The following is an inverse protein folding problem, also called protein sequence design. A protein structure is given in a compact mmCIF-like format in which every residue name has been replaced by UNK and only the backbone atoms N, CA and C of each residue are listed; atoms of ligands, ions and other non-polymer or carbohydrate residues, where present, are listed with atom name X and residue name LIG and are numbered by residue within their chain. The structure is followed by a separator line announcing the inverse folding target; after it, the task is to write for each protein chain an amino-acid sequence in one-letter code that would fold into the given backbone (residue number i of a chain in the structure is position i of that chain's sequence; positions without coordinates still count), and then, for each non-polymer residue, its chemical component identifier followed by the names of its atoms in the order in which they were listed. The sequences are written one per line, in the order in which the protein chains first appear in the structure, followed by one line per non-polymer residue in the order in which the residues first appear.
data_IF_118805663513
#
_entry.id   IF_118805663513
#
_cell.length_a   1.000
_cell.length_b   1.000
_cell.length_c   1.000
_cell.angle_alpha   90.00
_cell.angle_beta   90.00
_cell.angle_gamma   90.00
#
_symmetry.space_group_name_H-M   'P 1'
#
loop_
_entity.id
_entity.type
_entity.pdbx_description
1 polymer ?
#
# COMPACT_ATOMS: atom_id res chain seq x y z
N UNK A 1 15.34 4.23 -1.44
CA UNK A 1 16.35 5.07 -1.00
C UNK A 1 15.07 6.22 0.00
N UNK A 2 15.08 6.30 1.12
CA UNK A 2 14.34 7.10 2.43
C UNK A 2 14.58 8.43 2.47
N UNK A 3 13.47 9.30 1.92
CA UNK A 3 13.37 10.60 2.60
C UNK A 3 13.84 10.79 3.68
N UNK A 4 14.35 11.77 3.99
CA UNK A 4 15.24 12.33 5.14
C UNK A 4 13.59 13.19 6.00
N UNK A 5 12.68 12.54 6.08
CA UNK A 5 11.41 12.97 6.68
C UNK A 5 10.29 11.86 7.57
N UNK A 6 11.13 10.22 7.42
CA UNK A 6 10.06 9.27 7.49
C UNK A 6 9.86 9.00 8.77
N UNK A 7 9.02 8.79 9.51
CA UNK A 7 9.04 8.64 11.31
C UNK A 7 8.42 7.38 11.31
N UNK A 8 9.27 5.94 12.10
CA UNK A 8 8.78 4.90 12.45
C UNK A 8 8.78 4.95 13.89
N UNK A 9 7.91 3.99 14.60
CA UNK A 9 8.19 3.46 16.06
C UNK A 9 8.70 2.23 16.32
N UNK A 10 9.06 2.44 17.39
CA UNK A 10 9.91 0.85 18.11
C UNK A 10 8.93 0.86 19.09
N UNK A 11 8.07 -0.26 19.26
CA UNK A 11 7.24 -0.38 20.52
C UNK A 11 8.82 -1.84 21.26
N UNK A 12 8.59 -1.78 22.47
CA UNK A 12 9.40 -2.65 23.14
C UNK A 12 8.50 -3.11 24.26
N UNK A 13 8.60 -4.21 23.96
CA UNK A 13 7.48 -5.29 25.09
C UNK A 13 8.35 -5.65 26.23
N UNK A 14 8.64 -5.59 27.11
CA UNK A 14 8.98 -6.19 28.50
C UNK A 14 8.65 -7.62 29.03
N UNK A 15 7.46 -8.16 28.20
CA UNK A 15 6.81 -9.05 28.88
C UNK A 15 6.59 -9.36 30.19
N UNK A 16 5.94 -7.84 30.47
CA UNK A 16 5.30 -7.43 31.79
C UNK A 16 4.20 -6.31 31.25
N UNK A 17 3.58 -6.93 30.36
CA UNK A 17 2.42 -6.61 30.19
C UNK A 17 1.97 -4.87 29.45
N UNK A 18 3.46 -4.02 29.38
CA UNK A 18 3.70 -2.73 29.38
C UNK A 18 4.05 -2.45 27.97
N UNK A 19 3.65 -1.82 26.99
CA UNK A 19 4.11 -1.58 26.07
C UNK A 19 4.89 0.17 25.87
N UNK A 20 6.30 0.40 25.44
CA UNK A 20 6.70 1.57 25.17
C UNK A 20 7.05 2.03 23.74
N UNK A 21 5.78 2.42 23.46
CA UNK A 21 5.99 3.29 22.30
C UNK A 21 6.50 4.28 22.08
N UNK A 22 7.78 4.54 21.34
CA UNK A 22 8.90 5.60 20.84
C UNK A 22 8.90 6.06 19.68
N UNK A 23 8.95 7.10 19.42
CA UNK A 23 9.27 7.78 17.96
C UNK A 23 10.65 7.81 17.73
N UNK A 24 11.16 7.32 16.52
CA UNK A 24 12.40 7.37 15.82
C UNK A 24 12.41 7.72 14.89
N UNK A 25 13.58 9.14 14.26
CA UNK A 25 13.78 9.63 13.20
C UNK A 25 15.16 9.01 12.19
N UNK A 26 14.71 9.13 11.30
CA UNK A 26 16.29 8.97 10.88
C UNK A 26 16.92 9.88 9.75
N UNK A 27 17.95 10.57 10.15
CA UNK A 27 18.88 10.84 9.52
C UNK A 27 19.88 10.31 9.01
N UNK A 28 20.94 10.01 9.21
CA UNK A 28 22.48 9.15 8.86
C UNK A 28 22.57 7.83 9.82
N UNK A 29 21.93 8.23 11.10
CA UNK A 29 21.28 7.15 11.97
C UNK A 29 20.13 7.22 12.23
N UNK A 30 19.13 5.86 12.84
CA UNK A 30 17.83 5.91 13.60
C UNK A 30 18.43 6.72 15.44
N UNK A 31 17.20 7.70 15.46
CA UNK A 31 17.58 8.87 16.32
C UNK A 31 15.81 8.67 17.35
N UNK A 32 15.83 8.07 18.57
CA UNK A 32 15.01 7.96 19.45
C UNK A 32 14.68 9.43 19.98
N UNK A 33 13.66 9.91 20.37
CA UNK A 33 13.16 10.86 20.64
C UNK A 33 13.25 10.77 22.32
N UNK A 34 13.01 9.62 22.86
CA UNK A 34 13.44 9.38 24.15
C UNK A 34 14.38 7.74 24.35
N UNK A 35 15.53 7.89 25.04
CA UNK A 35 16.30 6.67 25.32
C UNK A 35 15.16 5.69 25.76
N UNK A 36 15.31 4.57 25.05
CA UNK A 36 14.48 3.39 26.10
C UNK A 36 16.10 2.47 26.79
N UNK A 37 15.91 2.27 27.88
CA UNK A 37 16.70 1.73 28.67
C UNK A 37 16.07 -0.06 28.84
N UNK A 38 16.86 -0.93 29.09
CA UNK A 38 16.66 -2.30 29.55
C UNK A 38 16.50 -2.01 31.01
N UNK A 39 15.23 -3.02 31.07
CA UNK A 39 14.65 -3.65 32.74
C UNK A 39 15.49 -3.61 33.76
N UNK A 40 16.44 -4.38 33.36
CA UNK A 40 17.55 -5.17 34.61
C UNK A 40 18.53 -5.90 33.31
N UNK A 41 19.17 -6.29 33.92
CA UNK A 41 20.53 -7.20 33.67
C UNK A 41 19.98 -8.85 33.01
N UNK A 42 18.90 -9.27 33.50
CA UNK A 42 18.35 -10.35 32.83
C UNK A 42 16.98 -10.64 32.29
N UNK A 43 16.23 -9.42 32.46
CA UNK A 43 15.25 -9.11 31.12
C UNK A 43 14.95 -8.58 29.93
N UNK A 44 14.82 -10.14 29.54
CA UNK A 44 14.37 -10.25 27.61
C UNK A 44 13.45 -9.20 27.49
N UNK A 45 13.63 -8.79 26.07
CA UNK A 45 12.48 -8.23 25.52
C UNK A 45 12.29 -8.25 23.92
N UNK A 46 11.15 -7.59 23.93
CA UNK A 46 10.38 -7.97 22.33
C UNK A 46 10.54 -6.43 21.71
N UNK A 47 11.02 -6.65 20.31
CA UNK A 47 11.54 -5.09 19.67
C UNK A 47 10.58 -4.99 18.81
N UNK A 48 9.45 -4.40 17.96
CA UNK A 48 8.12 -3.80 16.75
C UNK A 48 8.90 -3.08 16.47
N UNK A 49 8.78 -2.93 15.32
CA UNK A 49 8.74 -1.60 14.18
C UNK A 49 7.86 -1.58 13.14
N UNK A 50 7.15 -0.23 13.01
CA UNK A 50 6.49 -0.27 11.97
C UNK A 50 6.26 0.99 11.06
N UNK A 51 5.70 1.43 10.14
CA UNK A 51 5.74 2.40 9.12
C UNK A 51 4.30 2.05 8.77
N UNK A 52 3.87 3.44 8.22
CA UNK A 52 3.83 4.64 8.72
C UNK A 52 2.87 4.99 10.41
N UNK A 53 3.71 5.86 11.02
CA UNK A 53 3.54 5.88 12.42
C UNK A 53 1.93 6.10 11.90
N UNK A 54 1.09 5.27 13.20
CA UNK A 54 -0.01 5.46 14.10
C UNK A 54 -0.11 5.85 15.27
N UNK A 55 -1.15 6.21 15.76
CA UNK A 55 -0.89 6.24 17.35
C UNK A 55 -1.53 5.23 17.97
N UNK A 56 -2.68 5.02 16.67
CA UNK A 56 -3.53 3.40 17.58
C UNK A 56 -3.17 2.37 17.78
N UNK A 57 -1.36 1.98 17.89
CA UNK A 57 -1.21 0.20 18.09
C UNK A 57 -1.81 -0.01 19.63
N UNK A 58 -2.97 -0.53 19.89
CA UNK A 58 -3.52 -0.99 20.92
C UNK A 58 -2.48 -2.38 21.27
N UNK A 59 -2.35 -3.12 20.21
CA UNK A 59 -2.22 -4.91 20.39
C UNK A 59 -0.91 -4.78 19.41
N UNK A 60 0.50 -5.60 19.88
CA UNK A 60 1.55 -5.84 18.70
C UNK A 60 0.81 -7.29 17.74
N UNK A 61 -0.38 -8.03 18.54
CA UNK A 61 -0.54 -9.38 17.94
C UNK A 61 -1.95 -8.63 16.53
N UNK A 62 -2.42 -7.60 17.02
CA UNK A 62 -3.53 -6.92 16.30
C UNK A 62 -3.35 -5.80 15.64
N UNK A 63 -2.40 -4.68 15.45
CA UNK A 63 -2.08 -4.02 14.98
C UNK A 63 -3.01 -3.24 13.30
N UNK A 64 -4.42 -2.71 13.77
CA UNK A 64 -4.86 -2.10 12.58
C UNK A 64 -4.18 -1.09 11.84
N UNK A 65 -4.16 -1.78 10.31
CA UNK A 65 -4.09 -0.69 9.30
C UNK A 65 -4.97 -0.62 8.42
N UNK A 66 -4.48 -0.16 7.39
CA UNK A 66 -5.81 1.19 6.27
C UNK A 66 -4.60 1.34 5.59
N UNK A 67 -4.80 1.17 3.95
CA UNK A 67 -4.29 1.51 2.49
C UNK A 67 -5.12 2.56 2.13
N UNK A 68 -4.98 3.66 1.85
CA UNK A 68 -5.88 4.85 1.33
C UNK A 68 -6.90 4.11 0.38
N UNK A 69 -7.84 4.78 0.32
CA UNK A 69 -8.81 4.12 -1.01
C UNK A 69 -8.65 5.16 -2.13
N UNK A 70 -7.40 6.44 -1.89
CA UNK A 70 -7.77 7.56 -2.80
C UNK A 70 -5.73 7.65 -2.38
N UNK A 71 -5.10 6.98 -3.38
CA UNK A 71 -3.94 7.25 -3.76
C UNK A 71 -3.20 8.06 -4.56
N UNK A 72 -4.27 8.58 -4.75
CA UNK A 72 -4.18 9.59 -5.84
C UNK A 72 -2.65 10.50 -5.45
N UNK A 73 -2.15 11.38 -4.34
CA UNK A 73 -1.41 11.86 -4.26
C UNK A 73 -0.07 10.95 -3.48
N UNK A 74 1.22 11.61 -3.30
CA UNK A 74 2.10 10.95 -2.92
C UNK A 74 2.40 10.84 -1.97
N UNK A 75 2.03 11.60 -0.89
CA UNK A 75 1.40 11.04 0.25
C UNK A 75 0.87 10.13 0.82
N UNK A 76 -0.40 9.85 0.01
CA UNK A 76 -1.74 9.07 0.95
C UNK A 76 -1.13 7.88 0.10
N UNK A 77 -0.57 7.34 -1.01
CA UNK A 77 0.58 6.63 -1.74
C UNK A 77 1.26 5.93 -0.69
N UNK A 78 2.14 6.34 -0.78
CA UNK A 78 3.13 6.06 0.61
C UNK A 78 2.70 6.06 1.89
N UNK A 79 1.20 6.67 2.39
CA UNK A 79 1.37 6.11 3.85
C UNK A 79 0.30 4.87 3.74
N UNK A 80 0.02 4.58 2.07
CA UNK A 80 -0.32 2.88 2.01
C UNK A 80 0.59 1.64 2.26
N UNK A 81 1.95 2.18 2.34
CA UNK A 81 3.32 1.53 2.20
C UNK A 81 3.58 0.85 3.83
N UNK A 82 2.94 0.12 3.84
CA UNK A 82 2.68 -0.77 5.38
C UNK A 82 4.42 -1.33 5.74
N UNK A 83 5.15 -1.32 6.47
CA UNK A 83 6.88 -1.62 6.21
C UNK A 83 6.74 -1.96 7.88
N UNK A 84 6.90 -3.28 8.71
CA UNK A 84 6.80 -3.82 9.75
C UNK A 84 8.60 -4.26 9.88
N UNK A 85 9.45 -4.78 11.39
CA UNK A 85 10.02 -5.55 11.44
C UNK A 85 9.79 -6.36 13.15
N UNK A 86 10.67 -7.04 13.68
CA UNK A 86 10.59 -7.42 14.98
C UNK A 86 11.68 -8.02 15.15
N UNK A 87 12.60 -8.17 16.37
CA UNK A 87 13.15 -8.77 17.46
C UNK A 87 12.74 -9.11 18.50
N UNK A 88 12.88 -10.90 18.42
CA UNK A 88 12.11 -11.27 19.69
C UNK A 88 13.34 -11.59 20.75
N UNK A 89 13.23 -11.71 21.72
CA UNK A 89 13.65 -12.59 22.78
C UNK A 89 15.05 -11.70 23.15
N UNK A 90 15.36 -10.54 23.17
CA UNK A 90 16.54 -9.79 23.15
C UNK A 90 16.82 -9.39 24.24
N UNK A 91 18.29 -10.27 24.60
CA UNK A 91 18.76 -10.23 25.62
C UNK A 91 19.41 -9.06 26.24
N UNK A 92 19.41 -8.37 27.39
CA UNK A 92 20.14 -7.24 27.39
C UNK A 92 21.72 -7.39 27.36
N UNK A 93 21.80 -5.70 26.76
CA UNK A 93 23.59 -5.69 26.07
C UNK A 93 23.75 -4.55 25.76
N UNK A 94 24.99 -4.12 25.66
CA UNK A 94 25.59 -3.07 25.19
C UNK A 94 25.37 -2.84 23.69
N UNK A 95 25.16 -3.98 23.09
CA UNK A 95 25.33 -3.92 21.77
C UNK A 95 23.76 -3.32 21.01
N UNK A 96 23.69 -2.56 20.09
CA UNK A 96 23.03 -2.70 19.12
C UNK A 96 21.50 -3.13 18.75
N UNK A 97 20.46 -3.27 19.11
CA UNK A 97 19.58 -4.29 18.51
C UNK A 97 19.11 -3.82 17.03
N UNK A 98 19.34 -5.24 16.47
CA UNK A 98 18.83 -4.96 14.90
C UNK A 98 17.62 -5.51 14.67
N UNK A 99 17.15 -4.87 14.12
CA UNK A 99 15.44 -5.31 13.38
C UNK A 99 15.36 -4.89 12.09
N UNK A 100 15.28 -6.24 11.75
CA UNK A 100 14.70 -6.28 10.21
C UNK A 100 13.46 -6.02 9.89
N UNK A 101 13.35 -5.09 8.87
CA UNK A 101 12.32 -4.21 8.18
C UNK A 101 11.57 -4.92 6.89
N UNK A 102 10.55 -5.47 6.55
CA UNK A 102 10.24 -5.69 5.64
C UNK A 102 9.05 -5.01 4.91
N UNK A 103 8.48 -4.44 3.92
CA UNK A 103 7.02 -4.41 3.31
C UNK A 103 6.13 -5.42 3.39
N UNK A 104 4.90 -4.99 3.75
CA UNK A 104 3.74 -6.12 4.20
C UNK A 104 2.47 -6.01 2.75
N UNK A 105 2.74 -4.75 2.40
CA UNK A 105 1.34 -4.44 1.26
C UNK A 105 2.13 -4.92 -0.27
N UNK A 106 1.02 -5.47 -0.90
CA UNK A 106 1.28 -6.10 -2.25
C UNK A 106 1.46 -4.32 -3.16
N UNK A 107 2.18 -4.33 -4.20
CA UNK A 107 2.00 -3.22 -4.98
C UNK A 107 1.15 -3.64 -6.38
N UNK A 108 0.49 -2.98 -6.70
CA UNK A 108 -0.17 -2.81 -8.30
C UNK A 108 0.73 -2.01 -8.93
N UNK A 109 1.33 -2.25 -9.95
CA UNK A 109 1.72 -1.41 -11.26
C UNK A 109 0.49 -1.74 -12.18
N UNK A 110 -0.06 -0.31 -13.38
CA UNK A 110 -0.46 -0.58 -13.81
C UNK A 110 -0.25 0.11 -15.34
N UNK A 111 -0.11 -0.54 -16.06
CA UNK A 111 0.30 0.23 -17.52
C UNK A 111 -0.80 0.52 -18.69
N UNK A 112 -0.68 1.68 -19.06
CA UNK A 112 -1.90 2.26 -19.79
C UNK A 112 -1.34 1.96 -21.31
N UNK A 113 -1.85 1.51 -22.29
CA UNK A 113 -1.29 1.33 -23.58
C UNK A 113 -2.25 1.75 -24.62
N UNK A 114 -1.67 2.41 -25.82
CA UNK A 114 -3.02 2.75 -26.74
C UNK A 114 -3.17 1.61 -27.59
N UNK A 115 -4.52 1.59 -27.18
CA UNK A 115 -5.68 1.20 -28.24
C UNK A 115 -6.34 1.82 -29.50
N UNK A 116 -6.73 1.19 -30.39
CA UNK A 116 -7.41 1.71 -31.67
C UNK A 116 -8.46 2.80 -30.94
N UNK A 117 -7.95 4.05 -31.79
CA UNK A 117 -8.95 5.60 -31.51
C UNK A 117 -7.47 5.99 -30.78
N UNK A 118 -6.33 5.92 -30.15
CA UNK A 118 -5.73 6.76 -29.75
C UNK A 118 -4.02 6.11 -30.35
N UNK A 119 -2.99 7.19 -30.66
CA UNK A 119 -2.10 6.84 -30.10
C UNK A 119 -1.05 7.48 -29.18
N UNK A 120 0.10 6.85 -28.71
CA UNK A 120 0.59 7.09 -27.69
C UNK A 120 0.69 8.00 -26.85
N UNK A 121 1.05 9.07 -27.91
CA UNK A 121 0.84 10.66 -27.68
C UNK A 121 -0.67 11.29 -26.97
N UNK A 122 -1.35 11.13 -28.25
CA UNK A 122 -3.33 11.17 -27.69
C UNK A 122 -3.61 10.69 -26.24
N UNK A 123 -3.01 9.55 -26.01
CA UNK A 123 -2.98 8.57 -24.62
C UNK A 123 -2.39 9.63 -23.56
N UNK A 124 -1.12 9.77 -23.80
CA UNK A 124 -0.64 10.50 -22.68
C UNK A 124 -1.21 12.13 -22.74
N UNK A 125 -1.59 13.08 -23.57
CA UNK A 125 -2.38 14.31 -23.44
C UNK A 125 -3.67 14.14 -22.59
N UNK A 126 -4.45 12.63 -22.95
CA UNK A 126 -5.59 12.08 -22.10
C UNK A 126 -5.27 12.63 -20.43
N UNK A 127 -6.72 13.19 -20.10
CA UNK A 127 -6.81 13.32 -18.70
C UNK A 127 -7.06 12.15 -18.07
N UNK A 128 -6.87 10.86 -18.05
CA UNK A 128 -7.43 9.47 -18.00
C UNK A 128 -7.12 9.32 -16.22
N UNK A 129 -8.29 9.28 -15.81
CA UNK A 129 -8.32 7.82 -14.06
C UNK A 129 -8.26 6.64 -14.48
N UNK A 130 -7.77 6.34 -13.19
CA UNK A 130 -7.86 4.92 -13.16
C UNK A 130 -9.06 4.56 -12.04
N UNK A 131 -9.15 3.32 -11.83
CA UNK A 131 -9.63 2.47 -10.95
C UNK A 131 -9.46 1.51 -10.49
N UNK A 132 -9.17 0.96 -9.23
CA UNK A 132 -8.90 -0.64 -8.98
C UNK A 132 -10.17 -0.81 -8.40
N UNK A 133 -11.21 -1.89 -8.27
CA UNK A 133 -12.43 -1.87 -7.44
C UNK A 133 -12.33 -3.50 -6.82
N UNK A 134 -13.15 -3.63 -5.92
CA UNK A 134 -13.95 -4.65 -5.16
C UNK A 134 -12.07 -5.23 -4.41
N UNK A 135 -12.19 -4.31 -4.18
CA UNK A 135 -10.56 -4.30 -3.16
C UNK A 135 -10.90 -3.92 -1.54
N UNK A 136 -10.59 -4.93 -0.21
CA UNK A 136 -10.48 -4.56 0.42
C UNK A 136 -9.46 -3.80 0.76
N UNK A 137 -9.69 -2.57 1.43
CA UNK A 137 -8.93 -1.83 2.22
C UNK A 137 -7.80 -1.61 3.76
N UNK A 138 -8.45 -2.84 4.42
CA UNK A 138 -8.04 -3.05 5.73
C UNK A 138 -7.55 -4.18 6.35
N UNK A 139 -6.66 -3.91 6.89
CA UNK A 139 -6.57 -5.10 7.93
C UNK A 139 -6.07 -5.50 9.18
N UNK A 140 -6.00 -6.54 9.82
CA UNK A 140 -5.06 -6.96 11.05
C UNK A 140 -3.51 -7.21 11.28
N UNK A 141 -2.66 -6.75 11.71
CA UNK A 141 -1.72 -7.21 11.42
C UNK A 141 -0.55 -7.82 12.93
N UNK A 142 -0.59 -8.61 13.08
CA UNK A 142 0.58 -9.06 13.97
C UNK A 142 2.22 -8.81 13.97
N UNK A 143 2.87 -8.12 14.67
CA UNK A 143 4.01 -7.32 14.34
C UNK A 143 5.04 -8.49 14.60
N UNK A 144 4.45 -9.40 15.48
CA UNK A 144 5.75 -10.18 15.93
C UNK A 144 5.89 -11.49 14.80
N UNK A 145 5.05 -12.05 14.29
CA UNK A 145 4.90 -12.88 12.83
C UNK A 145 5.51 -12.19 11.85
N UNK A 146 4.66 -10.80 11.57
CA UNK A 146 4.43 -9.87 10.69
C UNK A 146 3.41 -10.26 9.53
N UNK A 147 2.74 -11.12 9.62
CA UNK A 147 1.33 -11.70 9.09
C UNK A 147 0.39 -10.59 9.27
N UNK A 148 -0.21 -10.97 8.15
CA UNK A 148 -1.43 -10.02 7.92
C UNK A 148 -2.97 -10.23 7.63
N UNK A 149 -4.01 -9.94 8.30
CA UNK A 149 -5.26 -10.70 7.96
C UNK A 149 -6.35 -9.23 7.39
N UNK A 150 -6.75 -9.89 6.03
CA UNK A 150 -7.58 -9.09 5.77
C UNK A 150 -8.97 -8.83 6.28
N UNK A 151 -9.53 -7.81 6.80
CA UNK A 151 -11.12 -7.13 6.97
C UNK A 151 -11.33 -5.91 6.33
N UNK A 152 -12.85 -5.85 7.02
CA UNK A 152 -13.86 -5.04 6.29
C UNK A 152 -14.24 -5.12 5.02
N UNK A 153 -15.38 -4.05 4.36
CA UNK A 153 -15.65 -3.98 2.87
C UNK A 153 -15.26 -3.78 1.85
N UNK A 154 -14.91 -4.44 1.01
CA UNK A 154 -14.51 -3.51 -0.57
C UNK A 154 -14.99 -2.81 -0.42
N UNK A 155 -14.10 -2.11 -1.79
CA UNK A 155 -14.55 -0.53 -2.23
C UNK A 155 -13.22 -0.24 -3.47
N UNK A 156 -13.39 0.54 -4.14
CA UNK A 156 -12.73 1.44 -4.78
C UNK A 156 -11.12 2.04 -4.76
N UNK A 157 -10.22 1.67 -5.60
CA UNK A 157 -9.03 2.32 -4.92
C UNK A 157 -8.83 3.42 -6.39
N UNK A 158 -8.02 4.73 -6.06
CA UNK A 158 -7.69 5.23 -7.09
C UNK A 158 -5.94 5.19 -6.51
N UNK A 159 -5.59 5.02 -8.11
CA UNK A 159 -4.11 4.40 -8.21
C UNK A 159 -3.29 6.25 -7.71
N UNK A 160 -2.11 5.91 -7.66
CA UNK A 160 -0.95 7.34 -7.73
C UNK A 160 -0.32 7.32 -9.07
N UNK A 161 -0.88 8.03 -9.66
CA UNK A 161 -0.11 8.56 -11.37
C UNK A 161 1.89 9.07 -10.79
N UNK A 162 2.16 7.84 -11.58
CA UNK A 162 3.69 8.15 -11.89
C UNK A 162 4.36 8.00 -13.46
N UNK A 163 4.73 9.15 -13.73
CA UNK A 163 4.62 9.33 -15.09
C UNK A 163 3.74 8.45 -15.76
N UNK A 164 3.88 7.54 -16.51
CA UNK A 164 2.97 6.99 -17.41
C UNK A 164 1.93 5.78 -16.94
N UNK A 165 2.79 5.43 -15.44
CA UNK A 165 2.66 4.14 -14.44
C UNK A 165 1.74 4.58 -13.57
N UNK A 166 0.58 4.01 -13.39
CA UNK A 166 0.20 3.91 -12.19
C UNK A 166 0.37 3.40 -11.12
N UNK A 167 0.39 3.25 -9.95
CA UNK A 167 0.61 2.46 -8.74
C UNK A 167 -0.07 2.52 -7.73
N UNK A 168 -0.35 1.45 -7.06
CA UNK A 168 -0.67 1.46 -5.45
C UNK A 168 -0.80 -0.14 -4.89
N UNK A 169 -0.63 0.83 -3.53
CA UNK A 169 -0.34 -0.12 -2.67
C UNK A 169 -1.25 -1.23 -2.03
N UNK A 170 -2.02 -2.09 -1.73
CA UNK A 170 -2.97 -2.79 -1.33
C UNK A 170 -2.89 -3.91 -0.83
N UNK A 171 -4.11 -4.16 0.30
CA UNK A 171 -3.78 -5.43 1.46
C UNK A 171 -3.97 -6.48 0.38
N UNK A 172 -2.86 -7.17 0.93
CA UNK A 172 -2.38 -8.96 0.32
C UNK A 172 -3.74 -9.23 0.32
N UNK A 173 -4.66 -10.12 -0.90
CA UNK A 173 -5.69 -10.26 -0.97
C UNK A 173 -6.10 -11.10 -1.88
N UNK A 174 -7.05 -11.89 -2.34
CA UNK A 174 -7.58 -12.77 -3.28
C UNK A 174 -8.78 -11.45 -4.52
N UNK A 175 -8.18 -11.56 -5.11
CA UNK A 175 -9.07 -10.44 -5.67
C UNK A 175 -10.32 -11.27 -6.55
N UNK A 176 -11.38 -10.93 -5.95
CA UNK A 176 -12.86 -11.28 -6.39
C UNK A 176 -13.82 -10.63 -7.63
N UNK A 177 -14.30 -11.22 -8.63
CA UNK A 177 -14.92 -11.30 -9.61
C UNK A 177 -14.00 -10.27 -10.87
N UNK A 178 -14.92 -9.89 -11.99
CA UNK A 178 -14.29 -9.64 -13.17
C UNK A 178 -14.00 -8.21 -13.62
N UNK A 179 -13.57 -7.47 -12.95
CA UNK A 179 -13.52 -6.10 -13.62
C UNK A 179 -13.16 -4.98 -11.80
N UNK A 180 -11.77 -6.15 -11.75
CA UNK A 180 -10.37 -5.50 -10.66
C UNK A 180 -9.97 -3.75 -10.86
N UNK A 181 -9.91 -3.52 -12.43
CA UNK A 181 -9.75 -2.38 -13.13
C UNK A 181 -10.84 -1.56 -14.03
N UNK A 182 -11.28 -0.49 -13.36
CA UNK A 182 -11.97 0.37 -14.01
C UNK A 182 -11.61 1.66 -14.94
N UNK A 183 -11.29 2.05 -16.04
CA UNK A 183 -11.01 3.38 -16.11
C UNK A 183 -11.99 4.34 -15.66
N UNK A 184 -11.81 5.79 -15.30
CA UNK A 184 -13.02 6.68 -15.27
C UNK A 184 -12.82 7.52 -16.63
N UNK A 185 -13.40 7.96 -17.15
CA UNK A 185 -12.88 8.85 -18.23
C UNK A 185 -14.18 9.67 -18.38
N UNK A 186 -13.84 11.21 -18.16
CA UNK A 186 -15.14 12.17 -18.99
C UNK A 186 -15.33 11.47 -20.15
N UNK A 187 -16.98 11.26 -20.39
CA UNK A 187 -17.66 10.71 -21.41
C UNK A 187 -17.03 10.23 -22.58
N UNK A 188 -16.68 10.31 -23.52
CA UNK A 188 -16.38 10.27 -24.44
C UNK A 188 -15.51 9.01 -24.90
N UNK A 189 -15.31 8.09 -23.51
CA UNK A 189 -14.07 6.94 -24.06
C UNK A 189 -14.94 5.63 -23.54
N UNK A 190 -14.39 4.70 -24.28
CA UNK A 190 -15.43 2.97 -23.66
C UNK A 190 -14.15 2.31 -23.89
N UNK A 191 -14.47 1.10 -22.88
CA UNK A 191 -12.89 0.47 -22.85
C UNK A 191 -13.38 -1.11 -22.34
N UNK A 192 -12.76 -2.24 -22.62
CA UNK A 192 -12.63 -3.31 -22.33
C UNK A 192 -11.69 -3.66 -21.47
N UNK A 193 -11.69 -3.87 -19.90
CA UNK A 193 -11.30 -4.00 -19.00
C UNK A 193 -10.19 -4.89 -19.18
N UNK A 194 -9.03 -4.44 -18.47
CA UNK A 194 -7.92 -5.80 -18.72
C UNK A 194 -8.43 -7.07 -17.23
N UNK A 195 -9.46 -7.66 -17.84
CA UNK A 195 -10.04 -8.66 -16.82
C UNK A 195 -8.72 -9.66 -15.96
N UNK A 196 -8.23 -9.78 -15.02
CA UNK A 196 -7.95 -10.75 -14.65
C UNK A 196 -8.82 -11.37 -14.36
N UNK A 197 -8.38 -13.00 -14.69
CA UNK A 197 -9.15 -14.31 -14.28
C UNK A 197 -9.37 -14.06 -12.89
N UNK A 198 -10.55 -14.44 -12.84
CA UNK A 198 -10.85 -14.77 -11.38
C UNK A 198 -10.64 -15.32 -10.35
N UNK A 199 -9.99 -15.08 -9.32
CA UNK A 199 -9.31 -15.64 -7.87
C UNK A 199 -7.55 -15.66 -8.59
N UNK A 200 -7.33 -14.79 -8.51
CA UNK A 200 -5.76 -14.38 -8.22
C UNK A 200 -5.45 -13.54 -7.23
N UNK A 201 -4.76 -14.39 -6.37
CA UNK A 201 -4.41 -13.78 -5.45
C UNK A 201 -3.23 -12.47 -5.58
N UNK A 202 -3.28 -11.34 -5.07
CA UNK A 202 -2.28 -10.72 -5.18
C UNK A 202 -1.58 -10.59 -3.38
N UNK A 203 -0.10 -11.49 -4.35
CA UNK A 203 0.51 -11.97 -2.36
C UNK A 203 1.41 -10.93 -2.78
N UNK A 204 2.26 -10.91 -3.88
CA UNK A 204 3.39 -10.42 -4.16
C UNK A 204 3.36 -9.31 -5.60
N UNK A 205 4.33 -8.49 -5.31
CA UNK A 205 3.77 -6.95 -6.56
C UNK A 205 3.39 -7.75 -8.15
N UNK A 206 1.97 -6.80 -8.33
CA UNK A 206 1.82 -7.91 -9.91
C UNK A 206 1.65 -6.46 -10.65
N UNK A 207 2.05 -6.33 -11.79
CA UNK A 207 2.23 -5.83 -12.71
C UNK A 207 0.95 -6.11 -13.79
N UNK A 208 -0.33 -5.33 -14.21
CA UNK A 208 -1.44 -5.01 -15.00
C UNK A 208 -0.95 -4.24 -16.23
N UNK A 209 -1.39 -5.21 -17.15
CA UNK A 209 -1.16 -3.84 -18.84
C UNK A 209 -2.89 -4.15 -18.78
N UNK A 210 -3.59 -2.82 -19.30
CA UNK A 210 -4.70 -2.22 -19.57
C UNK A 210 -4.43 -1.12 -20.97
N UNK A 211 -5.49 -1.33 -22.32
CA UNK A 211 -5.28 -1.13 -23.26
C UNK A 211 -5.98 0.07 -23.25
N UNK A 212 -6.29 1.50 -23.86
CA UNK A 212 -7.13 2.63 -24.00
C UNK A 212 -7.75 2.92 -25.26
N UNK A 213 -9.31 2.68 -25.48
CA UNK A 213 -9.83 2.66 -27.11
C UNK A 213 -10.33 4.14 -26.47
N UNK A 214 -10.76 4.61 -28.27
CA UNK A 214 -11.45 6.05 -28.16
C UNK A 214 -13.05 4.93 -28.68
N UNK A 215 -13.94 5.83 -28.22
CA UNK A 215 -15.28 5.37 -28.84
C UNK A 215 -15.63 6.31 -29.83
N UNK A 216 -16.25 5.18 -30.86
CA UNK A 216 -16.18 5.34 -32.16
C UNK A 216 -17.66 6.12 -32.03
N UNK A 217 -17.64 7.48 -32.14
CA UNK A 217 -18.79 8.28 -32.82
C UNK A 217 -19.21 7.46 -34.18
N UNK A 218 -20.43 6.79 -33.71
CA UNK A 218 -21.21 6.75 -35.07
C UNK A 218 -22.00 8.05 -35.23
N UNK A 219 -21.97 8.66 -36.46
CA UNK A 219 -22.18 9.43 -36.84
C UNK A 219 -23.69 9.03 -37.88
N UNK A 220 -24.88 9.29 -37.19
CA UNK A 220 -25.78 9.18 -38.16
C UNK A 220 -25.94 10.09 -39.23
N UNK A 221 -25.66 10.23 -40.24
CA UNK A 221 -25.95 10.77 -41.41
C UNK A 221 -27.32 10.88 -41.87
N UNK A 222 -28.11 11.40 -41.35
CA UNK A 222 -29.27 11.96 -41.71
C UNK A 222 -29.54 12.48 -42.87
N UNK A 223 -29.69 12.19 -43.91
CA UNK A 223 -30.41 12.94 -45.39
C UNK A 223 -31.34 13.70 -45.20
N UNK A 224 -31.20 14.60 -45.06
CA UNK A 224 -32.75 15.58 -45.39
C UNK A 224 -32.68 16.26 -46.96
N UNK A 225 -33.86 15.54 -47.30
CA UNK A 225 -34.82 15.42 -48.91
C UNK A 225 -35.68 16.77 -48.30
#
# INVERSE_FOLDING_TARGET
MWSCSSFFFIIVDFRVSTLFKKRHTYTTTWNAEKTVYWKDAQTHADFYMYYPYTQTVASVSAMPFGVSADQSSLGAYKSSDLIVGSTLDAAPSASPVNIAARHLMSQVEIVLKAGAGYSESSLAEANVSVKMNNLATSATVDLATSTISTNGSVRSLTPYKDGAVYRAFVVPQTATGNNLITKCCLATVSLRVASLPSNRCICRSLSVTASAHRRSQRVATADFR
#
